data_IF_871054014161
#
_entry.id   IF_871054014161
#
_cell.length_a   1.000
_cell.length_b   1.000
_cell.length_c   1.000
_cell.angle_alpha   90.00
_cell.angle_beta   90.00
_cell.angle_gamma   90.00
#
_symmetry.space_group_name_H-M   'P 1'
#
loop_
_entity.id
_entity.type
_entity.pdbx_description
1 polymer ?
#
# COMPACT_ATOMS: atom_id res chain seq x y z
N UNK A 1 8.32 -6.32 16.00
CA UNK A 1 7.38 -6.88 15.56
C UNK A 1 8.11 -7.82 14.13
N UNK A 2 7.22 -9.14 13.73
CA UNK A 2 7.80 -10.14 12.61
C UNK A 2 7.65 -9.58 11.35
N UNK A 3 7.82 -10.08 10.20
CA UNK A 3 7.23 -10.10 8.85
C UNK A 3 5.88 -10.48 8.67
N UNK A 4 5.94 -11.64 9.46
CA UNK A 4 4.57 -12.58 9.04
C UNK A 4 3.53 -12.08 9.96
N UNK A 5 3.80 -11.17 11.10
CA UNK A 5 2.65 -10.30 11.96
C UNK A 5 2.55 -9.04 11.40
N UNK A 6 3.47 -8.11 10.82
CA UNK A 6 3.50 -6.92 10.13
C UNK A 6 2.44 -7.36 8.31
N UNK A 7 2.58 -8.42 7.74
CA UNK A 7 1.79 -9.17 6.63
C UNK A 7 0.75 -8.75 6.92
N UNK A 8 0.19 -9.77 8.17
CA UNK A 8 -1.12 -9.97 8.27
C UNK A 8 -1.99 -8.57 8.57
N UNK A 9 -0.85 -7.98 9.35
CA UNK A 9 -1.56 -6.30 9.73
C UNK A 9 -2.02 -5.89 8.55
N UNK A 10 -0.93 -5.47 7.28
CA UNK A 10 -1.17 -5.15 5.93
C UNK A 10 -2.35 -5.39 5.22
N UNK A 11 -2.54 -6.90 5.39
CA UNK A 11 -3.48 -7.63 4.38
C UNK A 11 -5.03 -7.11 5.08
N UNK A 12 -4.59 -7.41 6.39
CA UNK A 12 -5.99 -6.89 6.76
C UNK A 12 -6.29 -5.37 6.68
N UNK A 13 -5.32 -4.26 6.85
CA UNK A 13 -5.63 -3.26 6.12
C UNK A 13 -6.21 -2.85 5.11
N UNK A 14 -5.78 -3.89 4.24
CA UNK A 14 -6.29 -3.68 2.55
C UNK A 14 -7.62 -4.04 2.51
N UNK A 15 -7.85 -5.22 3.18
CA UNK A 15 -9.22 -5.80 2.59
C UNK A 15 -10.25 -4.91 3.59
N UNK A 16 -9.86 -4.33 4.88
CA UNK A 16 -11.03 -3.33 5.32
C UNK A 16 -10.98 -2.25 4.59
N UNK A 17 -9.93 -1.89 3.45
CA UNK A 17 -9.99 -0.42 3.09
C UNK A 17 -10.88 -0.92 1.57
N UNK A 18 -10.99 -2.21 1.12
CA UNK A 18 -11.89 -2.08 -0.16
C UNK A 18 -13.64 -2.09 0.42
N UNK A 19 -13.58 -0.98 -0.22
CA UNK A 19 -15.14 -0.53 -0.11
C UNK A 19 -15.10 0.23 0.54
N UNK A 20 -14.44 1.12 0.92
CA UNK A 20 -14.65 2.64 2.04
C UNK A 20 -14.23 3.50 1.38
N UNK A 21 -14.09 3.70 -0.64
CA UNK A 21 -14.26 4.37 -1.19
C UNK A 21 -14.66 4.66 -2.37
N UNK A 22 -15.61 4.64 -1.81
CA UNK A 22 -17.00 4.96 -3.28
C UNK A 22 -16.91 6.73 -3.88
N UNK A 23 -17.07 7.45 -2.85
CA UNK A 23 -16.95 9.31 -3.39
C UNK A 23 -15.92 9.35 -4.46
N UNK A 24 -16.57 9.66 -5.45
CA UNK A 24 -15.55 10.44 -6.67
C UNK A 24 -14.75 11.83 -5.85
N UNK A 25 -15.13 12.47 -5.25
CA UNK A 25 -14.99 14.01 -4.57
C UNK A 25 -13.82 13.87 -4.04
N UNK A 26 -12.59 14.73 -4.58
CA UNK A 26 -11.47 15.24 -3.55
C UNK A 26 -11.59 14.84 -2.19
N UNK A 27 -10.52 14.35 -1.52
CA UNK A 27 -10.70 14.19 -0.44
C UNK A 27 -10.79 13.57 1.01
N UNK A 28 -12.17 13.03 0.37
CA UNK A 28 -12.86 11.78 0.84
C UNK A 28 -12.20 10.38 1.17
N UNK A 29 -11.36 10.10 0.71
CA UNK A 29 -10.51 8.98 0.57
C UNK A 29 -9.22 8.87 1.42
N UNK A 30 -8.85 10.19 1.57
CA UNK A 30 -7.58 10.40 2.31
C UNK A 30 -7.27 9.33 3.97
N UNK A 31 -8.16 9.36 4.55
CA UNK A 31 -8.40 9.05 5.82
C UNK A 31 -8.07 7.43 5.91
N UNK A 32 -8.80 6.55 4.24
CA UNK A 32 -8.54 5.49 3.82
C UNK A 32 -7.04 4.85 3.62
N UNK A 33 -6.34 6.04 2.50
CA UNK A 33 -4.87 6.22 2.01
C UNK A 33 -3.91 5.87 3.44
N UNK A 34 -4.07 6.59 4.10
CA UNK A 34 -3.26 7.00 5.51
C UNK A 34 -3.43 5.25 6.23
N UNK A 35 -4.79 4.74 6.28
CA UNK A 35 -4.90 3.71 6.91
C UNK A 35 -4.08 2.31 6.16
N UNK A 36 -3.99 2.60 5.38
CA UNK A 36 -3.41 1.39 4.32
C UNK A 36 -1.59 1.68 4.12
N UNK A 37 -1.42 2.99 4.19
CA UNK A 37 -0.24 3.33 4.28
C UNK A 37 0.63 3.06 5.41
N UNK A 38 -0.02 3.30 7.02
CA UNK A 38 0.34 3.13 8.10
C UNK A 38 0.99 1.72 8.04
N UNK A 39 0.50 0.28 7.88
CA UNK A 39 1.00 -0.96 8.08
C UNK A 39 2.18 -1.34 6.95
N UNK A 40 1.61 -0.60 5.94
CA UNK A 40 2.67 -0.42 4.33
C UNK A 40 4.33 -0.02 4.98
N UNK A 41 4.36 1.21 5.76
CA UNK A 41 5.42 1.23 6.38
C UNK A 41 5.81 0.46 7.89
N UNK A 42 4.66 -0.21 8.76
CA UNK A 42 5.27 -1.18 9.49
C UNK A 42 5.65 -2.13 9.60
N UNK A 43 5.08 -2.87 7.77
CA UNK A 43 6.06 -3.82 7.14
C UNK A 43 7.36 -3.77 6.44
N UNK A 44 7.17 -2.28 5.61
CA UNK A 44 8.52 -1.76 5.10
C UNK A 44 10.12 -2.63 6.64
N UNK A 45 9.69 -2.10 7.61
CA UNK A 45 10.56 -1.70 8.91
C UNK A 45 10.49 -3.40 9.21
N UNK A 46 9.95 -4.13 9.13
CA UNK A 46 9.61 -5.60 9.69
C UNK A 46 10.73 -6.54 8.39
N UNK A 47 10.57 -6.01 7.15
CA UNK A 47 11.27 -6.17 6.33
C UNK A 47 12.72 -6.22 5.87
N UNK A 48 13.12 -4.86 6.26
CA UNK A 48 14.01 -4.32 6.67
C UNK A 48 15.34 -5.26 7.48
N UNK A 49 14.47 -5.26 8.78
CA UNK A 49 15.01 -6.01 10.05
C UNK A 49 15.18 -7.31 9.56
N UNK A 50 14.60 -7.86 8.80
CA UNK A 50 14.67 -9.45 8.63
C UNK A 50 15.75 -9.70 7.96
N UNK A 51 16.30 -10.72 8.23
CA UNK A 51 17.78 -11.45 7.76
C UNK A 51 17.78 -13.03 7.45
N UNK A 52 16.49 -13.06 7.61
CA UNK A 52 16.44 -15.21 6.82
C UNK A 52 16.30 -14.69 5.43
N UNK A 53 16.34 -13.71 4.61
CA UNK A 53 16.61 -14.01 3.08
C UNK A 53 17.18 -12.58 2.84
N UNK A 54 17.80 -12.95 1.64
CA UNK A 54 18.72 -11.67 0.75
C UNK A 54 18.07 -10.63 0.97
N UNK A 55 18.59 -9.22 0.40
CA UNK A 55 17.96 -8.15 0.65
C UNK A 55 17.35 -7.66 -0.14
N UNK A 56 17.82 -8.37 -1.68
CA UNK A 56 17.20 -8.77 -2.95
C UNK A 56 15.92 -9.34 -2.93
N UNK A 57 15.49 -10.23 -2.30
CA UNK A 57 14.17 -11.00 -1.83
C UNK A 57 13.19 -9.01 -2.28
N UNK A 58 13.33 -8.78 -0.96
CA UNK A 58 12.19 -7.60 -0.91
C UNK A 58 12.25 -6.26 -1.57
N UNK A 59 13.52 -6.28 -2.70
CA UNK A 59 13.38 -5.00 -3.85
C UNK A 59 11.82 -4.90 -4.45
N UNK A 60 11.25 -6.00 -4.59
CA UNK A 60 9.63 -6.10 -5.45
C UNK A 60 8.57 -5.26 -4.49
N UNK A 61 8.74 -6.12 -3.19
CA UNK A 61 8.05 -5.24 -2.57
C UNK A 61 8.16 -4.18 -1.57
N UNK A 62 9.63 -3.37 -1.57
CA UNK A 62 10.05 -1.97 -1.32
C UNK A 62 9.55 -1.24 -2.67
N UNK A 63 9.42 -1.54 -4.06
CA UNK A 63 9.40 -0.92 -5.11
C UNK A 63 7.56 -0.16 -5.16
N UNK A 64 6.97 -1.28 -4.48
CA UNK A 64 5.55 -0.88 -3.87
C UNK A 64 5.45 0.12 -3.41
N UNK A 65 5.67 -0.27 -2.03
CA UNK A 65 5.67 0.55 -0.88
C UNK A 65 6.21 2.09 -1.46
N UNK A 66 6.86 2.05 -2.76
CA UNK A 66 7.55 3.38 -2.90
C UNK A 66 6.55 4.24 -3.68
N UNK A 67 5.58 2.92 -4.82
CA UNK A 67 4.47 3.78 -5.02
C UNK A 67 3.45 4.33 -4.18
N UNK A 68 3.79 3.33 -3.08
CA UNK A 68 2.59 4.40 -2.51
C UNK A 68 2.54 5.06 -1.99
N UNK A 69 4.13 6.00 -1.29
CA UNK A 69 4.28 6.52 -0.73
C UNK A 69 4.55 7.86 -1.92
N UNK A 70 4.81 7.63 -2.98
CA UNK A 70 4.74 8.93 -4.17
C UNK A 70 3.26 9.07 -4.45
N UNK A 71 2.15 8.32 -4.15
CA UNK A 71 1.03 8.47 -3.93
C UNK A 71 0.56 9.47 -2.79
N UNK A 72 1.04 9.17 -1.99
CA UNK A 72 1.07 10.03 -0.76
C UNK A 72 1.16 10.77 -0.49
N UNK A 73 2.99 11.42 -1.53
CA UNK A 73 3.58 12.33 -1.24
C UNK A 73 2.70 14.00 -2.36
N UNK A 74 1.34 13.36 -2.72
CA UNK A 74 0.57 14.85 -3.16
C UNK A 74 0.13 15.56 -2.21
N UNK A 75 0.17 14.68 -0.67
CA UNK A 75 -0.74 15.29 0.44
C UNK A 75 -2.49 15.44 1.09
N UNK A 76 -2.96 15.36 -0.24
CA UNK A 76 -4.38 15.58 -0.28
C UNK A 76 -4.82 14.42 -1.32
N UNK A 77 -6.09 13.99 -1.24
CA UNK A 77 -6.64 12.73 -1.76
C UNK A 77 -7.47 13.69 -3.13
N UNK A 78 -6.74 13.68 -4.27
CA UNK A 78 -6.88 13.99 -5.60
C UNK A 78 -8.57 13.62 -6.35
N UNK A 79 -9.22 13.30 -5.67
CA UNK A 79 -10.69 12.22 -5.86
C UNK A 79 -10.42 11.40 -7.30
N UNK A 80 -11.45 10.46 -7.28
CA UNK A 80 -11.57 8.91 -8.27
C UNK A 80 -12.65 9.92 -10.24
N UNK A 81 -12.95 11.17 -10.28
CA UNK A 81 -13.72 11.88 -11.05
C UNK A 81 -12.82 13.07 -11.78
N UNK A 82 -11.33 12.86 -12.45
CA UNK A 82 -11.35 13.06 -13.87
C UNK A 82 -11.17 13.00 -15.02
N UNK A 83 -11.49 13.06 -15.92
CA UNK A 83 -11.65 12.70 -17.14
C UNK A 83 -10.19 12.68 -18.02
N UNK A 84 -9.54 11.09 -18.31
CA UNK A 84 -8.93 10.32 -19.14
C UNK A 84 -7.07 9.84 -19.02
N UNK A 85 -6.76 10.61 -17.03
CA UNK A 85 -5.41 9.97 -17.39
C UNK A 85 -5.35 8.89 -15.83
N UNK A 86 -5.38 7.86 -16.33
CA UNK A 86 -5.77 6.64 -15.26
C UNK A 86 -4.34 6.57 -14.56
N UNK A 87 -3.13 7.57 -14.54
CA UNK A 87 -1.90 7.59 -14.44
C UNK A 87 -1.95 8.19 -13.48
N UNK A 88 -2.61 9.32 -13.13
CA UNK A 88 -2.67 10.58 -12.24
C UNK A 88 -3.56 10.44 -11.22
N UNK A 89 -3.36 9.52 -10.64
CA UNK A 89 -4.68 9.39 -9.51
C UNK A 89 -3.73 9.06 -7.88
N UNK A 90 -3.49 9.85 -7.43
CA UNK A 90 -2.99 9.51 -6.39
C UNK A 90 -3.37 8.22 -5.30
N UNK A 91 -4.83 8.56 -5.40
CA UNK A 91 -6.21 7.45 -5.29
C UNK A 91 -5.40 5.97 -4.99
N UNK A 92 -5.62 5.71 -6.67
CA UNK A 92 -5.51 4.68 -7.30
C UNK A 92 -3.85 4.11 -7.35
N UNK A 93 -2.80 5.16 -7.19
CA UNK A 93 -1.53 4.98 -6.67
C UNK A 93 -1.55 4.17 -5.54
N UNK A 94 -2.21 4.46 -4.62
CA UNK A 94 -1.98 4.12 -2.91
C UNK A 94 -2.47 2.84 -2.70
N UNK A 95 -4.23 3.13 -3.34
CA UNK A 95 -5.19 1.60 -2.71
C UNK A 95 -4.63 0.74 -4.01
N UNK A 96 -4.25 0.93 -4.86
CA UNK A 96 -4.15 -0.38 -6.04
C UNK A 96 -3.15 -1.11 -5.86
N UNK A 97 -1.96 -0.22 -5.58
CA UNK A 97 -0.45 -0.84 -4.59
C UNK A 97 -0.73 -1.26 -3.99
N UNK A 98 -1.32 -0.98 -2.85
CA UNK A 98 -1.52 -1.76 -2.07
C UNK A 98 -2.37 -3.04 -2.06
N UNK A 99 -3.13 -3.25 -3.10
CA UNK A 99 -3.79 -4.48 -3.40
C UNK A 99 -2.48 -5.54 -3.96
N UNK A 100 -1.65 -4.84 -5.29
CA UNK A 100 -0.66 -5.74 -6.04
C UNK A 100 0.57 -5.66 -4.37
N UNK A 101 0.82 -4.92 -3.32
CA UNK A 101 1.66 -5.29 -2.38
C UNK A 101 0.94 -6.67 -1.21
N UNK A 102 -0.13 -6.78 -1.42
CA UNK A 102 -0.90 -7.62 -0.55
C UNK A 102 -0.72 -9.14 -1.87
N UNK A 103 -0.56 -8.91 -2.83
CA UNK A 103 -0.71 -10.26 -3.97
C UNK A 103 0.75 -10.91 -3.89
N UNK A 104 1.90 -9.96 -4.06
CA UNK A 104 2.89 -9.97 -3.69
C UNK A 104 3.52 -10.39 -2.51
N UNK A 105 2.73 -10.19 -1.60
CA UNK A 105 3.28 -11.36 0.28
C UNK A 105 2.64 -12.57 -0.02
N UNK A 106 1.51 -12.91 -0.76
CA UNK A 106 0.66 -13.73 -0.77
C UNK A 106 1.67 -15.05 -1.93
N UNK A 107 2.11 -14.62 -3.18
CA UNK A 107 3.24 -15.29 -3.90
C UNK A 107 4.53 -15.59 -3.56
N UNK A 108 4.85 -14.46 -2.50
CA UNK A 108 6.23 -14.41 -1.72
C UNK A 108 6.34 -14.83 -0.58
N UNK A 109 5.81 -15.37 0.03
CA UNK A 109 5.75 -15.88 1.72
C UNK A 109 7.05 -16.26 2.16
N UNK A 110 7.39 -15.70 3.44
CA UNK A 110 8.65 -15.65 3.84
C UNK A 110 8.02 -16.49 5.12
N UNK A 111 8.63 -17.96 5.76
CA UNK A 111 8.56 -19.32 6.95
C UNK A 111 8.98 -18.13 8.25
#
# INVERSE_FOLDING_TARGET
MSVAAATEQFQTAVMNSSGQCYSPDPGTCWDVMQSVMKPARTLRTAMHADKSVGAEFWSGAYALINTMEDGMAVGDDEGADKPADFKHRNRATVLGTAHDLSDWLDENPVQ
#
